data_IF_408777226980
#
_entry.id   IF_408777226980
#
_cell.length_a   1.000
_cell.length_b   1.000
_cell.length_c   1.000
_cell.angle_alpha   90.00
_cell.angle_beta   90.00
_cell.angle_gamma   90.00
#
_symmetry.space_group_name_H-M   'P 1'
#
loop_
_entity.id
_entity.type
_entity.pdbx_description
1 polymer ?
#
# COMPACT_ATOMS: atom_id res chain seq x y z
N UNK A 1 -45.89 26.58 -76.30
CA UNK A 1 -45.25 27.24 -75.27
C UNK A 1 -46.62 27.05 -74.05
N UNK A 2 -46.62 25.64 -73.93
CA UNK A 2 -45.29 24.87 -72.42
C UNK A 2 -45.96 25.65 -71.70
N UNK A 3 -46.34 24.79 -70.34
CA UNK A 3 -45.50 25.18 -68.66
C UNK A 3 -47.05 25.19 -68.21
N UNK A 4 -47.70 24.26 -67.97
CA UNK A 4 -47.93 23.52 -66.29
C UNK A 4 -47.69 24.53 -65.50
N UNK A 5 -49.44 25.37 -64.97
CA UNK A 5 -49.61 25.61 -63.67
C UNK A 5 -49.77 24.22 -63.20
N UNK A 6 -48.96 23.52 -62.87
CA UNK A 6 -49.34 22.42 -61.89
C UNK A 6 -48.65 22.61 -60.42
N UNK A 7 -49.77 22.80 -59.68
CA UNK A 7 -49.84 22.47 -57.94
C UNK A 7 -48.41 22.10 -57.43
N UNK A 8 -47.72 23.21 -56.41
CA UNK A 8 -47.27 22.93 -55.62
C UNK A 8 -47.87 22.82 -54.31
N UNK A 9 -48.04 21.76 -53.54
CA UNK A 9 -48.81 21.18 -52.74
C UNK A 9 -47.45 21.22 -52.00
N UNK A 10 -47.21 22.23 -51.01
CA UNK A 10 -46.40 22.79 -50.47
C UNK A 10 -47.28 21.90 -48.42
N UNK A 11 -46.80 20.76 -47.68
CA UNK A 11 -47.54 20.71 -46.71
C UNK A 11 -46.59 21.53 -45.92
N UNK A 12 -47.53 22.64 -45.73
CA UNK A 12 -47.31 23.93 -44.56
C UNK A 12 -48.27 23.12 -43.92
N UNK A 13 -47.53 22.55 -43.32
CA UNK A 13 -47.77 22.22 -41.25
C UNK A 13 -47.64 23.17 -40.61
N UNK A 14 -49.07 24.17 -40.64
CA UNK A 14 -49.00 25.33 -40.01
C UNK A 14 -49.19 24.58 -38.45
N UNK A 15 -47.96 24.28 -37.63
CA UNK A 15 -47.92 24.42 -36.11
C UNK A 15 -48.54 26.00 -35.99
N UNK A 16 -50.17 25.75 -35.91
CA UNK A 16 -50.70 26.88 -34.75
C UNK A 16 -49.84 27.02 -33.65
N UNK A 17 -49.26 27.97 -32.90
CA UNK A 17 -49.21 27.84 -31.69
C UNK A 17 -50.34 28.38 -31.05
N UNK A 18 -50.64 26.93 -30.14
CA UNK A 18 -51.57 27.16 -29.22
C UNK A 18 -51.25 27.44 -27.94
N UNK A 19 -51.74 28.51 -28.11
CA UNK A 19 -51.05 29.29 -26.50
C UNK A 19 -51.82 28.98 -25.49
N UNK A 20 -52.63 28.26 -25.25
CA UNK A 20 -53.07 27.59 -24.03
C UNK A 20 -52.42 26.53 -23.27
N UNK A 21 -52.08 25.52 -24.65
CA UNK A 21 -50.70 24.60 -23.90
C UNK A 21 -49.05 25.36 -23.84
N UNK A 22 -48.96 26.40 -24.27
CA UNK A 22 -47.84 27.06 -23.90
C UNK A 22 -48.08 27.71 -22.49
N UNK A 23 -49.33 28.29 -22.13
CA UNK A 23 -49.50 28.94 -21.09
C UNK A 23 -49.42 27.88 -19.58
N UNK A 24 -50.11 26.63 -20.06
CA UNK A 24 -50.85 25.72 -19.03
C UNK A 24 -49.13 24.97 -18.51
N UNK A 25 -48.12 24.92 -19.88
CA UNK A 25 -46.85 24.46 -19.35
C UNK A 25 -45.58 25.45 -18.42
N UNK A 26 -45.75 26.51 -18.94
CA UNK A 26 -45.18 27.80 -18.40
C UNK A 26 -45.25 27.90 -16.81
N UNK A 27 -46.27 27.57 -16.03
CA UNK A 27 -45.79 27.46 -14.52
C UNK A 27 -45.00 25.64 -14.08
N UNK A 28 -45.50 24.77 -14.98
CA UNK A 28 -45.06 23.11 -14.95
C UNK A 28 -43.24 23.23 -14.60
N UNK A 29 -43.05 24.01 -15.99
CA UNK A 29 -41.33 24.28 -16.16
C UNK A 29 -40.80 25.35 -15.33
N UNK A 30 -41.54 26.31 -15.02
CA UNK A 30 -41.15 27.18 -13.92
C UNK A 30 -41.18 26.09 -12.37
N UNK A 31 -41.56 25.85 -11.90
CA UNK A 31 -41.76 24.79 -10.76
C UNK A 31 -40.94 23.71 -11.00
N UNK A 32 -40.95 23.14 -11.98
CA UNK A 32 -39.30 22.35 -12.31
C UNK A 32 -38.08 22.85 -12.49
N UNK A 33 -38.12 23.49 -12.50
CA UNK A 33 -36.67 24.83 -12.60
C UNK A 33 -36.39 25.27 -11.19
N UNK A 34 -37.10 25.46 -10.57
CA UNK A 34 -37.02 25.98 -9.31
C UNK A 34 -36.82 24.77 -8.01
N UNK A 35 -37.82 23.67 -8.93
CA UNK A 35 -37.01 21.93 -7.49
C UNK A 35 -35.51 22.03 -7.98
N UNK A 36 -35.23 21.76 -9.63
CA UNK A 36 -34.01 21.37 -9.91
C UNK A 36 -33.05 22.39 -9.15
N UNK A 37 -32.97 23.72 -9.08
CA UNK A 37 -31.68 24.85 -8.69
C UNK A 37 -32.39 24.42 -7.10
N UNK A 38 -33.72 23.94 -6.26
CA UNK A 38 -32.94 23.62 -4.71
C UNK A 38 -32.23 22.21 -4.84
N UNK A 39 -32.79 21.71 -5.52
CA UNK A 39 -31.84 19.80 -5.47
C UNK A 39 -30.31 19.75 -5.48
N UNK A 40 -30.55 21.16 -7.19
CA UNK A 40 -28.71 21.41 -6.76
C UNK A 40 -27.83 22.03 -5.85
N UNK A 41 -28.58 22.95 -5.31
CA UNK A 41 -27.96 23.72 -3.97
C UNK A 41 -27.75 22.58 -3.15
N UNK A 42 -28.95 21.79 -2.65
CA UNK A 42 -28.29 20.64 -1.50
C UNK A 42 -27.22 20.00 -1.55
N UNK A 43 -27.35 19.43 -2.92
CA UNK A 43 -26.75 18.07 -3.26
C UNK A 43 -24.96 18.85 -3.77
N UNK A 44 -24.82 20.17 -4.06
CA UNK A 44 -23.53 20.84 -4.12
C UNK A 44 -22.81 20.94 -2.22
N UNK A 45 -24.19 21.39 -1.19
CA UNK A 45 -23.91 21.23 -0.38
C UNK A 45 -23.09 20.36 0.42
N UNK A 46 -23.95 18.65 -0.05
CA UNK A 46 -23.20 17.88 0.42
C UNK A 46 -22.41 17.37 -0.29
N UNK A 47 -22.13 17.51 -1.04
CA UNK A 47 -21.01 17.42 -1.75
C UNK A 47 -19.77 17.81 -0.80
N UNK A 48 -19.71 19.61 -0.96
CA UNK A 48 -18.43 19.90 -0.01
C UNK A 48 -18.64 19.70 0.61
N UNK A 49 -19.52 19.20 2.14
CA UNK A 49 -19.15 18.48 2.91
C UNK A 49 -18.53 16.95 3.42
N UNK A 50 -19.13 15.84 2.38
CA UNK A 50 -18.80 14.90 2.42
C UNK A 50 -17.34 15.06 1.76
N UNK A 51 -16.91 15.77 1.10
CA UNK A 51 -15.69 15.97 0.59
C UNK A 51 -14.54 16.21 1.22
N UNK A 52 -15.06 17.36 2.30
CA UNK A 52 -14.09 18.04 3.40
C UNK A 52 -14.16 17.07 4.50
N UNK A 53 -15.62 16.44 4.58
CA UNK A 53 -14.93 15.26 5.95
C UNK A 53 -14.13 14.20 5.35
N UNK A 54 -14.41 13.56 4.43
CA UNK A 54 -13.30 12.34 3.65
C UNK A 54 -11.56 13.19 3.85
N UNK A 55 -11.58 14.56 3.03
CA UNK A 55 -10.20 14.91 3.10
C UNK A 55 -9.98 15.16 4.14
N UNK A 56 -10.08 15.53 5.49
CA UNK A 56 -10.01 15.22 6.94
C UNK A 56 -9.63 13.87 7.62
N UNK A 57 -10.66 13.06 6.81
CA UNK A 57 -10.32 11.80 7.60
C UNK A 57 -9.25 10.89 6.44
N UNK A 58 -8.73 11.34 5.86
CA UNK A 58 -7.45 11.31 4.85
C UNK A 58 -6.32 11.54 5.46
N UNK A 59 -6.53 13.05 5.71
CA UNK A 59 -5.19 13.50 6.86
C UNK A 59 -5.13 13.03 7.97
N UNK A 60 -6.17 12.31 8.40
CA UNK A 60 -6.39 11.85 10.00
C UNK A 60 -5.50 10.78 9.84
N UNK A 61 -5.98 9.87 9.34
CA UNK A 61 -5.62 8.60 8.45
C UNK A 61 -3.75 8.46 8.14
N UNK A 62 -3.09 9.16 7.63
CA UNK A 62 -2.00 10.01 7.31
C UNK A 62 -1.24 10.09 8.25
N UNK A 63 -1.62 10.78 8.89
CA UNK A 63 -0.83 11.29 10.18
C UNK A 63 -0.76 9.83 11.62
N UNK A 64 -1.82 9.69 11.48
CA UNK A 64 -1.99 7.51 12.45
C UNK A 64 -1.14 7.02 12.06
N UNK A 65 -0.85 6.78 10.62
CA UNK A 65 -0.23 5.50 10.00
C UNK A 65 1.28 5.74 9.97
N UNK A 66 1.71 7.53 9.42
CA UNK A 66 2.92 7.86 9.90
C UNK A 66 3.45 8.03 11.22
N UNK A 67 2.49 8.00 12.88
CA UNK A 67 3.25 8.03 14.05
C UNK A 67 3.50 6.21 14.45
N UNK A 68 2.44 5.49 13.74
CA UNK A 68 3.08 3.69 14.24
C UNK A 68 3.81 3.16 13.14
N UNK A 69 3.95 3.66 12.39
CA UNK A 69 5.28 3.42 11.67
C UNK A 69 6.23 3.89 12.32
N UNK A 70 6.55 5.40 12.35
CA UNK A 70 7.87 5.70 13.36
C UNK A 70 7.89 4.92 14.64
N UNK A 71 6.86 4.58 15.33
CA UNK A 71 6.89 3.93 16.64
C UNK A 71 7.11 2.34 16.55
N UNK A 72 6.85 1.64 15.61
CA UNK A 72 6.78 0.58 15.44
C UNK A 72 8.63 0.52 14.86
N UNK A 73 8.93 0.99 14.07
CA UNK A 73 10.30 1.21 13.63
C UNK A 73 11.39 1.61 14.95
N UNK A 74 11.01 2.38 15.67
CA UNK A 74 11.95 2.64 16.95
C UNK A 74 11.87 1.35 17.77
N UNK A 75 10.62 0.83 18.17
CA UNK A 75 10.40 -0.43 19.00
C UNK A 75 11.46 -1.72 18.29
N UNK A 76 11.32 -1.55 17.14
CA UNK A 76 12.10 -3.00 16.71
C UNK A 76 13.37 -2.78 16.79
N UNK A 77 14.29 -1.45 16.54
CA UNK A 77 15.39 -1.03 16.50
C UNK A 77 15.79 -1.09 18.06
N UNK A 78 14.84 -0.65 18.87
CA UNK A 78 15.39 -1.42 20.53
C UNK A 78 15.64 -2.82 20.41
N UNK A 79 14.12 -3.08 20.04
CA UNK A 79 14.33 -4.61 20.26
C UNK A 79 15.60 -5.60 19.93
N UNK A 80 16.27 -4.95 18.55
CA UNK A 80 17.54 -5.37 17.74
C UNK A 80 18.45 -5.28 18.35
N UNK A 81 18.81 -4.38 19.01
CA UNK A 81 20.11 -3.79 19.72
C UNK A 81 20.00 -4.93 21.63
N UNK A 82 19.12 -4.76 21.96
CA UNK A 82 18.93 -5.88 23.06
C UNK A 82 18.70 -6.60 22.66
N UNK A 83 18.07 -7.78 21.62
CA UNK A 83 18.48 -8.66 21.08
C UNK A 83 20.02 -9.62 21.37
N UNK A 84 20.93 -8.28 19.95
CA UNK A 84 21.92 -8.45 19.74
C UNK A 84 22.82 -8.38 21.18
N UNK A 85 22.28 -6.95 22.27
CA UNK A 85 23.23 -7.47 23.53
C UNK A 85 23.55 -8.74 24.16
N UNK A 86 22.17 -9.01 24.50
CA UNK A 86 21.82 -10.82 25.10
C UNK A 86 22.11 -11.60 24.30
N UNK A 87 22.58 -11.51 23.20
CA UNK A 87 22.97 -12.44 22.28
C UNK A 87 24.52 -12.45 22.86
N UNK A 88 25.27 -11.34 22.51
CA UNK A 88 26.63 -11.04 22.66
C UNK A 88 27.05 -11.52 24.22
N UNK A 89 26.39 -11.20 24.98
CA UNK A 89 26.39 -11.71 26.74
C UNK A 89 26.21 -13.21 26.75
N UNK A 90 25.28 -13.69 26.04
CA UNK A 90 25.09 -15.44 26.67
C UNK A 90 25.83 -16.08 25.70
N UNK A 91 26.28 -15.56 24.55
CA UNK A 91 27.97 -16.56 23.74
C UNK A 91 29.01 -16.13 25.03
N UNK A 92 29.08 -14.72 24.96
CA UNK A 92 30.58 -14.55 26.24
C UNK A 92 30.45 -15.05 27.18
N UNK A 93 29.10 -15.88 28.07
CA UNK A 93 29.08 -16.37 29.44
C UNK A 93 29.29 -18.12 28.95
N UNK A 94 28.77 -18.49 27.49
CA UNK A 94 28.83 -19.66 27.48
C UNK A 94 30.16 -20.14 27.15
N UNK A 95 31.01 -18.80 26.02
CA UNK A 95 32.55 -18.90 25.86
C UNK A 95 33.66 -19.10 26.94
N UNK A 96 33.25 -18.28 28.24
CA UNK A 96 34.01 -18.39 29.57
C UNK A 96 34.15 -19.65 30.55
N UNK A 97 32.66 -20.73 29.86
CA UNK A 97 32.95 -21.41 30.62
C UNK A 97 33.93 -22.69 30.68
N UNK A 98 34.27 -23.25 31.52
CA UNK A 98 35.61 -24.18 31.63
C UNK A 98 35.07 -25.24 30.70
N UNK A 99 33.83 -25.78 30.33
CA UNK A 99 33.90 -26.57 29.12
C UNK A 99 33.85 -25.90 28.01
N UNK A 100 33.89 -24.63 27.56
CA UNK A 100 33.96 -24.47 26.47
C UNK A 100 35.34 -23.95 26.20
N UNK A 101 36.38 -23.98 27.45
CA UNK A 101 37.77 -23.93 27.32
C UNK A 101 38.40 -25.40 27.23
N UNK A 102 38.02 -26.23 27.44
CA UNK A 102 38.00 -27.68 27.41
C UNK A 102 37.90 -27.70 25.79
N UNK A 103 36.68 -27.35 25.00
CA UNK A 103 36.30 -27.47 23.97
C UNK A 103 37.07 -26.76 22.71
N UNK A 104 38.32 -25.55 23.24
CA UNK A 104 38.37 -24.88 22.50
C UNK A 104 39.97 -26.12 22.45
N UNK A 105 40.71 -26.13 23.27
CA UNK A 105 41.80 -27.26 23.54
C UNK A 105 41.75 -28.34 22.50
N UNK A 106 40.37 -28.90 22.50
CA UNK A 106 40.08 -29.96 22.03
C UNK A 106 40.14 -29.38 20.29
N UNK A 107 39.34 -28.56 20.05
CA UNK A 107 38.88 -27.92 18.47
C UNK A 107 40.18 -27.85 18.04
N UNK A 108 41.64 -26.90 18.59
CA UNK A 108 42.64 -26.97 18.34
C UNK A 108 43.48 -28.03 17.91
N UNK A 109 43.62 -29.39 18.90
CA UNK A 109 44.11 -30.19 18.37
C UNK A 109 43.54 -31.04 16.77
N UNK A 110 42.04 -31.38 17.27
CA UNK A 110 41.69 -31.54 16.11
C UNK A 110 41.84 -30.78 14.89
N UNK A 111 42.06 -29.71 14.96
CA UNK A 111 42.11 -28.65 13.56
C UNK A 111 43.58 -28.72 13.40
N UNK A 112 44.84 -28.91 14.40
CA UNK A 112 46.16 -29.16 14.15
C UNK A 112 45.94 -30.72 13.35
N UNK A 113 45.34 -31.63 13.83
CA UNK A 113 45.46 -33.09 12.96
C UNK A 113 44.57 -32.87 11.73
N UNK A 114 43.88 -32.26 11.73
CA UNK A 114 42.91 -31.52 10.19
C UNK A 114 43.73 -30.99 8.99
N UNK A 115 44.59 -30.25 9.89
CA UNK A 115 45.22 -29.54 8.71
C UNK A 115 46.79 -30.41 8.51
N UNK A 116 47.39 -31.20 9.55
CA UNK A 116 48.75 -31.79 8.97
C UNK A 116 48.08 -33.50 8.52
N UNK A 117 46.84 -33.82 8.41
CA UNK A 117 46.40 -35.39 8.28
C UNK A 117 45.66 -35.46 7.15
N UNK A 118 44.88 -34.62 6.69
CA UNK A 118 44.21 -34.41 5.69
C UNK A 118 42.47 -34.06 5.49
N UNK A 119 42.46 -32.95 6.20
CA UNK A 119 41.43 -32.29 6.49
C UNK A 119 40.55 -31.36 5.33
N UNK A 120 40.93 -31.32 4.27
CA UNK A 120 41.01 -30.14 3.31
C UNK A 120 39.22 -30.31 3.38
N UNK A 121 38.53 -31.80 3.12
CA UNK A 121 37.04 -31.89 2.88
C UNK A 121 36.33 -31.30 3.85
N UNK A 122 36.44 -31.53 4.87
CA UNK A 122 35.80 -30.66 6.32
C UNK A 122 36.26 -29.11 6.75
N UNK A 123 37.04 -28.96 6.25
CA UNK A 123 37.02 -27.13 6.11
C UNK A 123 36.89 -26.87 5.21
N UNK A 124 36.60 -27.74 3.78
CA UNK A 124 35.92 -26.71 2.79
C UNK A 124 33.91 -27.16 2.81
N UNK A 125 34.03 -27.77 3.78
CA UNK A 125 32.31 -28.36 4.26
C UNK A 125 31.84 -26.87 5.12
N UNK A 126 32.68 -26.92 6.12
CA UNK A 126 32.39 -26.17 7.19
C UNK A 126 32.51 -24.72 6.65
N UNK A 127 33.45 -23.95 6.00
CA UNK A 127 33.95 -22.81 5.03
C UNK A 127 33.08 -22.79 4.00
N UNK A 128 32.01 -23.91 3.64
CA UNK A 128 31.31 -23.64 2.56
C UNK A 128 30.41 -22.38 2.29
N UNK A 129 30.79 -21.65 0.87
CA UNK A 129 30.10 -20.67 1.36
C UNK A 129 28.70 -20.35 0.40
N UNK A 130 28.19 -21.55 0.98
CA UNK A 130 26.89 -22.06 0.43
C UNK A 130 25.76 -21.51 2.05
N UNK A 131 26.67 -21.92 2.95
CA UNK A 131 26.21 -21.41 4.26
C UNK A 131 25.64 -19.44 4.27
N UNK A 132 26.47 -18.87 3.72
CA UNK A 132 26.52 -17.44 3.76
C UNK A 132 25.18 -17.53 2.86
N UNK A 133 25.36 -17.37 1.78
CA UNK A 133 24.07 -18.00 0.82
C UNK A 133 22.67 -18.29 1.78
N UNK A 134 22.51 -19.21 1.98
CA UNK A 134 21.22 -19.72 3.00
C UNK A 134 20.72 -18.39 3.78
N UNK A 135 22.33 -18.04 4.48
CA UNK A 135 21.76 -17.23 5.54
C UNK A 135 21.31 -15.80 4.89
N UNK A 136 22.11 -15.42 3.90
CA UNK A 136 21.45 -14.17 3.51
C UNK A 136 19.87 -14.43 2.22
N UNK A 137 19.27 -15.84 1.71
CA UNK A 137 18.10 -16.04 1.50
C UNK A 137 17.12 -15.98 2.50
N UNK A 138 17.39 -16.49 3.85
CA UNK A 138 16.97 -16.50 5.16
C UNK A 138 16.44 -15.56 5.58
N UNK A 139 17.50 -14.27 5.51
CA UNK A 139 17.43 -13.02 6.25
C UNK A 139 16.57 -12.28 4.93
N UNK A 140 16.72 -12.35 3.89
CA UNK A 140 15.96 -11.99 2.90
C UNK A 140 14.64 -12.35 2.61
N UNK A 141 14.05 -13.58 2.93
CA UNK A 141 13.11 -13.82 3.15
C UNK A 141 11.78 -13.49 4.42
N UNK A 142 12.85 -13.45 5.36
CA UNK A 142 12.33 -12.95 6.64
C UNK A 142 12.17 -11.55 7.06
N UNK A 143 13.16 -10.70 5.82
CA UNK A 143 12.45 -9.12 5.47
C UNK A 143 11.00 -8.88 4.74
N UNK A 144 11.11 -9.58 4.01
CA UNK A 144 10.11 -9.61 2.89
C UNK A 144 8.91 -10.08 3.77
N UNK A 145 8.66 -11.09 4.34
CA UNK A 145 7.50 -11.53 5.03
C UNK A 145 7.21 -11.11 6.15
N UNK A 146 8.28 -10.51 7.11
CA UNK A 146 7.77 -9.69 8.27
C UNK A 146 7.67 -7.76 8.05
#
# INVERSE_FOLDING_TARGET
MALLAASRTAPTVSLAPRPDIISALHPLVTSAVYFQHFLSSVAFHLFVRTYFAASVVATLTLWMSKTIAWRTLLVSKFLAIRSLLLARRTTWSVWDCKRARRFRKRLEFELYILLVGGGNTVLLVVFWPGWIMLGVLGCGVWLLTG
#
